data_IF_391529240644
#
_entry.id   IF_391529240644
#
_cell.length_a   1.000
_cell.length_b   1.000
_cell.length_c   1.000
_cell.angle_alpha   90.00
_cell.angle_beta   90.00
_cell.angle_gamma   90.00
#
_symmetry.space_group_name_H-M   'P 1'
#
loop_
_entity.id
_entity.type
_entity.pdbx_description
1 polymer ?
#
# COMPACT_ATOMS: atom_id res chain seq x y z
N UNK A 1 -10.23 10.41 22.78
CA UNK A 1 -10.31 8.76 21.98
C UNK A 1 -9.42 8.22 21.97
N UNK A 2 -9.13 6.54 22.50
CA UNK A 2 -8.60 5.45 22.84
C UNK A 2 -8.67 5.07 21.43
N UNK A 3 -7.47 4.09 21.60
CA UNK A 3 -6.94 2.94 20.15
C UNK A 3 -8.39 2.36 20.30
N UNK A 4 -8.62 1.79 20.75
CA UNK A 4 -9.93 1.03 20.64
C UNK A 4 -11.12 1.53 20.32
N UNK A 5 -11.30 3.05 20.47
CA UNK A 5 -12.10 3.68 19.48
C UNK A 5 -11.93 3.89 17.99
N UNK A 6 -10.58 4.55 17.76
CA UNK A 6 -10.09 5.07 16.65
C UNK A 6 -10.01 3.20 15.90
N UNK A 7 -9.62 2.33 16.34
CA UNK A 7 -10.01 0.67 15.63
C UNK A 7 -11.25 0.51 14.91
N UNK A 8 -12.03 0.85 15.68
CA UNK A 8 -13.90 0.35 14.68
C UNK A 8 -14.19 1.86 13.53
N UNK A 9 -13.18 2.76 13.20
CA UNK A 9 -14.13 3.56 12.08
C UNK A 9 -12.47 3.82 11.30
N UNK A 10 -11.42 3.59 11.97
CA UNK A 10 -10.34 4.16 11.26
C UNK A 10 -8.96 3.33 11.35
N UNK A 11 -8.46 3.06 10.33
CA UNK A 11 -7.42 2.42 10.10
C UNK A 11 -6.30 2.63 8.90
N UNK A 12 -5.09 3.05 9.55
CA UNK A 12 -3.83 3.62 9.16
C UNK A 12 -2.88 2.28 8.38
N UNK A 13 -2.60 2.30 7.21
CA UNK A 13 -1.54 1.45 6.00
C UNK A 13 -0.81 1.47 6.09
N UNK A 14 0.41 1.23 6.25
CA UNK A 14 2.17 2.34 6.28
C UNK A 14 2.38 1.07 4.97
N UNK A 15 3.30 1.81 3.72
CA UNK A 15 3.63 1.18 2.39
C UNK A 15 5.07 1.20 2.43
N UNK A 16 6.03 0.46 2.73
CA UNK A 16 7.27 0.81 2.73
C UNK A 16 7.84 0.30 1.37
N UNK A 17 8.59 1.83 1.17
CA UNK A 17 9.58 1.37 -0.60
C UNK A 17 8.25 2.09 -1.34
N UNK A 18 7.16 2.67 -0.91
CA UNK A 18 6.29 3.05 -2.29
C UNK A 18 6.12 4.62 -1.92
N UNK A 19 6.14 4.91 -3.16
CA UNK A 19 6.85 7.08 -2.90
C UNK A 19 5.14 7.07 -3.23
N UNK A 20 5.07 8.76 -4.01
CA UNK A 20 3.82 8.92 -3.79
C UNK A 20 2.73 8.83 -4.63
N UNK A 21 1.35 8.19 -3.55
CA UNK A 21 0.70 7.12 -4.40
C UNK A 21 0.88 5.96 -5.11
N UNK A 22 2.01 5.49 -5.32
CA UNK A 22 2.72 4.12 -5.84
C UNK A 22 3.59 4.52 -6.59
N UNK A 23 4.39 3.53 -7.31
CA UNK A 23 5.82 3.05 -7.76
C UNK A 23 6.48 3.41 -6.56
N UNK A 24 7.72 3.09 -7.40
CA UNK A 24 8.92 2.93 -5.91
C UNK A 24 9.49 1.22 -5.84
N UNK A 25 10.22 1.21 -5.23
CA UNK A 25 11.33 -0.22 -4.77
C UNK A 25 10.23 -1.39 -3.98
N UNK A 26 9.21 -0.51 -2.95
CA UNK A 26 8.10 -1.56 -2.61
C UNK A 26 7.17 -2.23 -3.13
N UNK A 27 5.97 -2.88 -3.30
CA UNK A 27 5.07 -3.66 -3.89
C UNK A 27 4.11 -2.40 -3.54
N UNK A 28 3.42 -1.82 -4.52
CA UNK A 28 3.03 -0.03 -4.52
C UNK A 28 1.23 -0.55 -5.43
N UNK A 29 0.91 -1.92 -5.76
CA UNK A 29 0.20 -2.44 -6.25
C UNK A 29 -1.25 -2.84 -4.81
N UNK A 30 -1.97 -2.14 -4.72
CA UNK A 30 -3.28 -2.65 -3.34
C UNK A 30 -4.10 -2.84 -3.61
N UNK A 31 -5.16 -3.26 -3.26
CA UNK A 31 -6.63 -3.07 -3.29
C UNK A 31 -7.34 -3.03 -2.15
N UNK A 32 -7.98 -1.32 -1.67
CA UNK A 32 -8.04 -0.73 -0.92
C UNK A 32 -9.82 -0.63 -0.61
N UNK A 33 -10.17 -1.14 -2.01
CA UNK A 33 -11.56 -0.64 -2.16
C UNK A 33 -12.66 -2.04 -1.66
N UNK A 34 -11.93 -2.98 -1.86
CA UNK A 34 -12.82 -4.26 -1.29
C UNK A 34 -12.82 -4.30 -0.13
N UNK A 35 -11.82 -4.58 0.85
CA UNK A 35 -12.02 -4.24 2.35
C UNK A 35 -13.07 -3.01 3.02
N UNK A 36 -12.95 -2.01 2.26
CA UNK A 36 -13.84 -0.71 2.20
C UNK A 36 -14.94 -1.25 2.38
N UNK A 37 -15.43 -1.42 1.39
CA UNK A 37 -16.46 -2.10 0.71
C UNK A 37 -17.16 -3.28 2.08
N UNK A 38 -16.54 -4.37 2.59
CA UNK A 38 -16.91 -5.31 3.37
C UNK A 38 -17.03 -4.74 4.82
N UNK A 39 -16.19 -3.75 5.21
CA UNK A 39 -15.90 -3.09 6.19
C UNK A 39 -17.57 -2.34 6.67
N UNK A 40 -17.90 -1.46 5.62
CA UNK A 40 -19.57 -0.92 5.59
C UNK A 40 -20.01 -1.81 5.69
N UNK A 41 -20.15 -2.73 5.00
CA UNK A 41 -21.46 -3.43 4.35
C UNK A 41 -21.49 -4.56 5.35
N UNK A 42 -20.53 -5.21 5.78
CA UNK A 42 -20.59 -6.59 6.64
C UNK A 42 -19.60 -6.39 7.96
N UNK A 43 -19.88 -4.89 8.23
CA UNK A 43 -19.22 -4.42 9.79
C UNK A 43 -17.58 -5.24 9.67
N UNK A 44 -16.96 -6.63 9.15
CA UNK A 44 -15.65 -6.63 8.97
C UNK A 44 -14.78 -5.79 8.89
N UNK A 45 -13.70 -5.00 9.64
CA UNK A 45 -12.42 -4.45 9.74
C UNK A 45 -11.48 -5.14 9.29
N UNK A 46 -11.09 -4.42 8.44
CA UNK A 46 -10.15 -5.25 7.04
C UNK A 46 -8.80 -5.12 8.10
N UNK A 47 -8.23 -6.65 8.01
CA UNK A 47 -6.91 -7.41 9.14
C UNK A 47 -5.53 -6.47 7.72
N UNK A 48 -5.36 -7.98 7.56
CA UNK A 48 -3.88 -7.44 6.68
C UNK A 48 -4.44 -7.57 5.15
N UNK A 49 -3.81 -6.72 4.42
CA UNK A 49 -4.49 -6.27 2.85
C UNK A 49 -2.59 -6.56 2.64
N UNK A 50 -2.99 -7.41 1.09
CA UNK A 50 -1.88 -7.80 0.73
C UNK A 50 -1.96 -6.63 -1.19
N UNK A 51 -0.07 -6.56 -0.87
CA UNK A 51 0.50 -5.80 -1.41
C UNK A 51 0.94 -6.63 -3.01
N UNK A 52 1.25 -6.16 -3.97
CA UNK A 52 2.27 -6.94 -5.05
C UNK A 52 2.95 -5.67 -6.14
N UNK A 53 4.23 -6.16 -6.56
CA UNK A 53 4.83 -5.24 -7.35
C UNK A 53 3.81 -5.17 -8.44
N UNK A 54 3.47 -4.19 -9.25
CA UNK A 54 2.45 -4.17 -10.56
C UNK A 54 3.35 -4.81 -11.78
N UNK A 55 3.06 -5.22 -12.32
CA UNK A 55 3.51 -6.12 -13.66
C UNK A 55 3.48 -5.34 -14.66
N UNK A 56 5.07 -5.65 -14.96
CA UNK A 56 6.17 -4.84 -15.75
C UNK A 56 5.33 -5.16 -17.71
N UNK A 57 4.12 -4.49 -18.00
CA UNK A 57 4.01 -4.82 -19.43
C UNK A 57 5.25 -3.87 -20.42
N UNK A 58 5.72 -4.69 -20.93
CA UNK A 58 7.11 -3.48 -21.30
C UNK A 58 6.59 -2.48 -22.51
N UNK A 59 7.58 -1.78 -22.42
CA UNK A 59 7.88 -0.68 -23.64
C UNK A 59 7.59 1.26 -22.98
N UNK A 60 8.30 1.52 -22.60
CA UNK A 60 8.17 2.98 -21.76
C UNK A 60 9.28 3.83 -23.31
N UNK A 61 7.80 4.14 -24.53
CA UNK A 61 8.47 5.03 -25.64
C UNK A 61 9.01 6.47 -25.31
N UNK A 62 8.99 6.75 -23.99
CA UNK A 62 9.55 8.36 -24.20
C UNK A 62 10.96 8.32 -24.61
N UNK A 63 11.02 9.09 -25.99
CA UNK A 63 12.32 9.64 -26.22
C UNK A 63 12.87 8.96 -27.26
N UNK A 64 12.06 7.70 -28.25
CA UNK A 64 12.57 7.42 -29.16
C UNK A 64 11.94 7.62 -30.18
N UNK A 65 12.26 8.81 -30.88
CA UNK A 65 11.97 8.70 -32.78
C UNK A 65 11.19 7.82 -33.28
N UNK A 66 10.35 7.94 -33.48
CA UNK A 66 9.53 6.53 -34.36
C UNK A 66 10.17 6.62 -35.95
N UNK A 67 10.65 5.16 -35.92
CA UNK A 67 10.83 4.85 -37.05
C UNK A 67 9.70 4.55 -37.52
N UNK A 68 9.32 4.81 -38.68
CA UNK A 68 8.33 4.80 -39.56
C UNK A 68 8.14 3.62 -39.89
N UNK A 69 7.09 2.78 -39.23
CA UNK A 69 6.81 1.24 -39.61
C UNK A 69 4.98 1.19 -40.13
N UNK A 70 4.46 1.18 -41.18
CA UNK A 70 3.26 0.88 -41.46
C UNK A 70 2.79 -0.11 -40.99
N UNK A 71 1.82 -0.18 -40.70
CA UNK A 71 0.99 -1.62 -40.31
C UNK A 71 -0.56 -0.92 -39.32
N UNK A 72 -1.62 -1.58 -40.23
CA UNK A 72 -2.92 -1.23 -40.20
C UNK A 72 -3.24 -2.26 -39.34
N UNK A 73 -4.29 -1.66 -37.96
CA UNK A 73 -4.86 -2.46 -37.38
C UNK A 73 -5.20 -2.07 -36.04
N UNK A 74 -6.56 -1.58 -35.61
CA UNK A 74 -6.99 -1.30 -34.25
C UNK A 74 -7.70 -2.57 -33.72
N UNK A 75 -6.30 -2.53 -32.10
CA UNK A 75 -6.98 -3.98 -31.76
C UNK A 75 -7.79 -3.20 -30.74
N UNK A 76 -8.85 -5.04 -30.16
CA UNK A 76 -9.96 -4.16 -29.77
C UNK A 76 -10.06 -3.71 -28.28
N UNK A 77 -11.23 -3.10 -27.88
CA UNK A 77 -11.40 -2.27 -26.83
C UNK A 77 -11.77 -3.25 -25.71
N UNK A 78 -10.65 -3.93 -25.38
CA UNK A 78 -11.16 -4.80 -23.91
C UNK A 78 -10.38 -3.68 -22.79
N UNK A 79 -11.40 -3.21 -22.14
CA UNK A 79 -11.92 -2.37 -20.86
C UNK A 79 -11.26 -2.94 -20.18
N UNK A 80 -10.37 -3.56 -19.05
CA UNK A 80 -9.50 -3.82 -18.47
C UNK A 80 -9.46 -2.82 -17.59
N UNK A 81 -9.93 -2.97 -16.21
CA UNK A 81 -9.03 -1.98 -14.90
C UNK A 81 -7.85 -1.98 -14.98
N UNK A 82 -6.79 -1.34 -15.22
CA UNK A 82 -5.71 -1.40 -15.21
C UNK A 82 -5.08 -0.47 -14.02
N UNK A 83 -4.98 -0.99 -13.42
CA UNK A 83 -4.49 -0.30 -11.81
C UNK A 83 -2.64 0.59 -12.57
N UNK A 84 -2.85 2.15 -12.52
CA UNK A 84 -2.01 2.52 -13.56
C UNK A 84 -0.46 1.83 -13.46
N UNK A 85 0.60 1.38 -13.92
CA UNK A 85 1.70 1.07 -14.08
C UNK A 85 2.28 2.38 -14.76
N UNK A 86 2.97 2.83 -13.64
CA UNK A 86 4.04 4.29 -13.74
C UNK A 86 5.32 3.24 -13.88
N UNK A 87 6.08 3.07 -15.06
CA UNK A 87 6.68 2.41 -15.31
C UNK A 87 8.66 2.96 -15.06
N UNK A 88 8.95 2.07 -14.21
CA UNK A 88 10.54 2.11 -14.28
C UNK A 88 11.01 0.56 -14.44
N UNK A 89 11.90 0.45 -15.32
CA UNK A 89 12.06 -1.24 -15.74
C UNK A 89 12.30 -2.49 -14.89
N UNK A 90 12.52 -3.43 -14.35
CA UNK A 90 12.99 -4.63 -14.31
C UNK A 90 12.19 -5.49 -14.64
N UNK A 91 12.44 -6.43 -14.71
CA UNK A 91 11.55 -7.70 -14.79
C UNK A 91 11.19 -8.13 -13.61
N UNK A 92 10.82 -7.53 -12.79
CA UNK A 92 10.71 -7.97 -11.65
C UNK A 92 9.90 -9.18 -11.59
N UNK A 93 10.20 -10.15 -10.61
CA UNK A 93 9.64 -11.10 -9.91
C UNK A 93 8.48 -10.33 -9.05
N UNK A 94 7.12 -10.75 -9.10
CA UNK A 94 6.40 -10.61 -8.65
C UNK A 94 6.60 -10.38 -6.85
N UNK A 95 7.14 -9.16 -6.34
CA UNK A 95 7.12 -9.41 -4.78
C UNK A 95 5.55 -9.06 -4.50
N UNK A 96 5.14 -9.95 -3.20
CA UNK A 96 3.76 -10.15 -2.45
C UNK A 96 4.49 -9.73 -1.32
N UNK A 97 3.38 -8.65 -0.42
CA UNK A 97 3.85 -8.48 1.11
C UNK A 97 2.38 -8.34 2.11
N UNK A 98 1.95 -8.75 2.54
CA UNK A 98 0.75 -8.02 3.80
C UNK A 98 1.36 -6.82 4.34
N UNK A 99 0.28 -6.12 4.32
CA UNK A 99 0.14 -4.57 4.91
C UNK A 99 -0.74 -4.43 6.21
N UNK A 100 0.02 -4.00 7.08
CA UNK A 100 -0.60 -4.86 8.60
C UNK A 100 -1.14 -3.66 9.21
N UNK A 101 -2.08 -3.69 10.18
CA UNK A 101 -2.95 -2.19 10.54
C UNK A 101 -1.79 -1.03 11.42
N UNK A 102 -1.21 -0.20 11.35
CA UNK A 102 -0.43 0.23 12.10
C UNK A 102 -0.95 0.32 13.51
N UNK A 103 -0.02 0.03 14.57
CA UNK A 103 1.43 0.16 14.16
C UNK A 103 2.33 -1.15 13.79
N UNK A 104 1.98 -2.53 13.86
CA UNK A 104 2.09 -3.69 13.13
C UNK A 104 2.69 -3.87 11.92
N UNK A 105 3.79 -3.89 11.96
CA UNK A 105 4.49 -4.09 10.53
C UNK A 105 4.60 -5.81 9.89
N UNK A 106 5.27 -5.91 8.62
CA UNK A 106 5.02 -7.24 8.18
C UNK A 106 6.99 -7.60 8.52
N UNK A 107 6.18 -8.71 8.94
CA UNK A 107 8.19 -9.24 9.69
C UNK A 107 8.20 -10.77 9.17
N UNK A 108 9.29 -10.80 8.58
CA UNK A 108 9.70 -12.34 7.81
C UNK A 108 9.77 -13.30 8.65
N UNK A 109 9.17 -14.85 8.14
CA UNK A 109 8.96 -15.51 9.29
C UNK A 109 10.48 -16.32 9.70
N UNK A 110 11.72 -16.26 8.69
CA UNK A 110 13.02 -16.61 8.83
C UNK A 110 13.37 -17.63 7.35
N UNK A 111 11.93 -18.19 7.05
CA UNK A 111 12.33 -19.73 5.86
C UNK A 111 11.18 -19.48 4.50
N UNK A 112 11.39 -19.87 3.90
CA UNK A 112 10.85 -19.40 2.28
C UNK A 112 11.06 -18.68 1.54
N UNK A 113 10.55 -18.25 0.51
CA UNK A 113 10.73 -17.03 -0.73
C UNK A 113 10.25 -15.82 0.38
N UNK A 114 11.31 -14.97 -0.07
CA UNK A 114 11.28 -13.63 0.86
C UNK A 114 10.30 -13.08 -0.61
N UNK A 115 10.12 -13.03 -1.09
CA UNK A 115 9.26 -12.52 -2.40
C UNK A 115 7.67 -12.95 -2.19
N UNK A 116 7.40 -13.78 -1.52
CA UNK A 116 6.30 -14.34 -1.11
C UNK A 116 5.51 -13.79 0.25
N UNK A 117 4.23 -12.93 0.05
CA UNK A 117 3.43 -12.87 1.23
C UNK A 117 3.29 -14.22 2.52
N UNK A 118 2.97 -15.00 1.86
CA UNK A 118 2.99 -16.16 3.02
C UNK A 118 3.87 -16.27 3.84
N UNK A 119 4.83 -15.95 3.55
CA UNK A 119 6.69 -16.27 4.19
C UNK A 119 6.52 -15.01 5.74
N UNK A 120 5.49 -13.75 5.36
CA UNK A 120 5.29 -13.13 6.38
C UNK A 120 4.18 -13.37 7.37
N UNK A 121 4.56 -12.68 8.44
CA UNK A 121 3.82 -12.39 9.65
C UNK A 121 3.24 -11.17 10.50
N UNK A 122 2.92 -11.19 11.34
CA UNK A 122 1.89 -9.73 11.78
C UNK A 122 3.82 -9.52 13.22
N UNK A 123 4.27 -8.45 12.73
CA UNK A 123 5.25 -7.89 13.47
C UNK A 123 5.22 -6.54 14.44
N UNK A 124 5.77 -6.67 15.85
CA UNK A 124 5.95 -5.86 16.72
C UNK A 124 6.63 -4.26 16.10
N UNK A 125 5.95 -2.81 16.00
CA UNK A 125 6.38 -1.48 15.47
C UNK A 125 7.87 -1.61 15.36
N UNK A 126 8.97 -1.69 14.61
CA UNK A 126 9.94 -1.07 14.32
C UNK A 126 10.55 0.09 15.45
N UNK A 127 9.74 0.76 15.49
CA UNK A 127 9.81 2.21 16.38
C UNK A 127 9.12 2.31 17.43
N UNK A 128 9.76 2.49 18.55
CA UNK A 128 8.47 2.97 19.75
C UNK A 128 8.57 3.80 20.23
N UNK A 129 9.99 4.81 19.98
CA UNK A 129 10.08 5.96 20.72
C UNK A 129 9.18 7.15 20.08
N UNK A 130 8.50 7.40 21.00
CA UNK A 130 7.79 9.12 21.25
C UNK A 130 8.32 9.59 20.28
N UNK A 131 8.20 10.65 19.95
CA UNK A 131 8.32 11.95 19.37
C UNK A 131 8.92 12.55 20.78
N UNK A 132 10.63 12.90 20.30
CA UNK A 132 10.77 13.75 21.62
C UNK A 132 10.07 15.27 21.83
N UNK A 133 10.13 15.57 23.36
CA UNK A 133 9.49 16.78 23.46
C UNK A 133 10.00 17.70 22.58
N UNK A 134 8.75 17.94 21.95
CA UNK A 134 9.08 19.56 21.54
C UNK A 134 8.45 20.87 21.45
N UNK A 135 8.92 22.03 21.16
CA UNK A 135 8.39 23.47 21.73
C UNK A 135 7.01 23.36 21.02
N UNK A 136 5.77 23.32 21.20
CA UNK A 136 4.27 23.55 21.02
C UNK A 136 3.77 21.90 20.87
N UNK A 137 4.02 21.04 21.49
CA UNK A 137 3.32 19.63 21.62
C UNK A 137 2.21 20.14 22.39
N UNK A 138 2.03 21.56 23.91
CA UNK A 138 0.92 21.50 24.42
C UNK A 138 0.13 22.01 23.87
N UNK A 139 -0.13 22.69 21.92
CA UNK A 139 -0.97 23.39 21.21
C UNK A 139 -1.84 22.00 20.80
N UNK A 140 -1.44 20.71 21.09
CA UNK A 140 -1.72 19.08 20.77
C UNK A 140 -2.88 19.19 22.10
N UNK A 141 -2.40 19.36 22.97
CA UNK A 141 -3.30 18.84 24.02
C UNK A 141 -5.34 18.96 23.62
N UNK A 142 -5.18 17.58 23.29
CA UNK A 142 -7.00 17.36 23.11
C UNK A 142 -7.83 18.02 24.33
N UNK A 143 -9.08 18.74 23.57
CA UNK A 143 -10.10 19.45 24.07
C UNK A 143 -10.56 18.44 24.56
N UNK A 144 -10.94 18.89 26.29
CA UNK A 144 -11.92 18.31 27.12
C UNK A 144 -13.19 18.77 27.58
N UNK A 145 -14.21 18.03 26.42
CA UNK A 145 -15.70 18.62 26.58
C UNK A 145 -15.66 18.65 28.12
N UNK A 146 -16.13 19.52 28.73
CA UNK A 146 -17.48 20.23 29.57
C UNK A 146 -18.25 19.13 30.25
N UNK A 147 -18.42 18.41 30.42
CA UNK A 147 -19.79 17.89 31.04
C UNK A 147 -20.89 18.81 31.25
N UNK A 148 -22.11 18.51 30.17
CA UNK A 148 -23.53 19.16 30.61
C UNK A 148 -23.96 18.99 31.97
#
# INVERSE_FOLDING_TARGET
>A
MGEKTLNEFERLYLLPGVYHCGSGEGPSAIDLVTPMLEWVESSTAPGAIQTSTPASTGESKFGQWAKSGSGSGLPPLKRMLQTEASGSGSAASTVTRPVYPYPAVAKYKGSGDVNDAANFEEGKPLYTKKTRDWLGEDFFNPYTPTKA
#
